data_IF_504950583455
#
_entry.id   IF_504950583455
#
_cell.length_a   1.000
_cell.length_b   1.000
_cell.length_c   1.000
_cell.angle_alpha   90.00
_cell.angle_beta   90.00
_cell.angle_gamma   90.00
#
_symmetry.space_group_name_H-M   'P 1'
#
loop_
_entity.id
_entity.type
_entity.pdbx_description
1 polymer ?
#
# COMPACT_ATOMS: atom_id res chain seq x y z
N UNK A 1 -29.68 11.65 1.83
CA UNK A 1 -29.20 10.96 2.48
C UNK A 1 -28.51 9.08 2.45
N UNK A 2 -27.64 8.61 1.73
CA UNK A 2 -27.66 7.86 0.76
C UNK A 2 -26.51 7.27 1.97
N UNK A 3 -26.64 5.74 2.00
CA UNK A 3 -26.30 4.87 3.15
C UNK A 3 -24.75 3.87 2.30
N UNK A 4 -23.89 4.62 2.66
CA UNK A 4 -22.73 4.04 2.45
C UNK A 4 -22.33 2.85 3.22
N UNK A 5 -22.81 1.60 2.40
CA UNK A 5 -22.36 0.13 2.29
C UNK A 5 -20.93 -0.13 2.16
N UNK A 6 -20.35 -0.35 3.90
CA UNK A 6 -19.09 -0.79 3.83
C UNK A 6 -19.22 -2.03 3.38
N UNK A 7 -18.50 -2.81 2.13
CA UNK A 7 -18.51 -4.38 2.10
C UNK A 7 -16.82 -4.59 3.24
N UNK A 8 -17.42 -5.27 3.97
CA UNK A 8 -16.24 -6.15 5.04
C UNK A 8 -15.72 -7.29 4.22
N UNK A 9 -14.38 -7.29 3.57
CA UNK A 9 -13.92 -7.92 2.58
C UNK A 9 -12.74 -8.81 3.70
N UNK A 10 -13.01 -9.90 4.41
CA UNK A 10 -12.21 -10.51 4.88
C UNK A 10 -11.40 -12.01 4.02
N UNK A 11 -10.11 -11.23 4.12
CA UNK A 11 -9.47 -12.40 3.23
C UNK A 11 -8.15 -12.93 4.65
N UNK A 12 -8.66 -14.13 4.21
CA UNK A 12 -7.38 -15.44 4.87
C UNK A 12 -6.17 -15.26 3.95
N UNK A 13 -5.55 -14.87 4.19
CA UNK A 13 -4.09 -15.42 3.50
C UNK A 13 -3.23 -16.27 4.04
N UNK A 14 -3.39 -17.40 4.00
CA UNK A 14 -2.09 -18.71 4.55
C UNK A 14 -0.58 -17.97 3.70
N UNK A 15 -0.26 -17.11 4.69
CA UNK A 15 1.60 -17.51 4.00
C UNK A 15 2.07 -18.75 4.71
N UNK A 16 2.84 -19.17 3.62
CA UNK A 16 3.76 -20.43 3.55
C UNK A 16 5.07 -20.23 3.89
N UNK A 17 5.35 -20.43 5.53
CA UNK A 17 6.66 -20.34 6.00
C UNK A 17 7.71 -20.53 5.02
N UNK A 18 8.77 -19.81 4.49
CA UNK A 18 9.75 -19.76 3.62
C UNK A 18 10.92 -19.72 5.00
N UNK A 19 11.82 -20.54 5.34
CA UNK A 19 12.51 -20.80 6.02
C UNK A 19 13.86 -21.34 5.38
N UNK A 20 14.79 -19.72 4.80
CA UNK A 20 15.66 -19.85 3.79
C UNK A 20 17.15 -19.07 4.90
N UNK A 21 17.93 -20.22 5.23
CA UNK A 21 19.51 -20.04 5.70
C UNK A 21 19.79 -18.94 5.11
N UNK A 22 20.28 -17.68 6.28
CA UNK A 22 21.47 -17.12 5.86
C UNK A 22 22.13 -16.24 7.47
N UNK A 23 22.93 -17.41 7.60
CA UNK A 23 23.75 -17.45 8.86
C UNK A 23 24.96 -17.11 8.47
N UNK A 24 25.46 -16.26 8.15
CA UNK A 24 26.97 -15.83 7.91
C UNK A 24 27.50 -14.96 9.60
N UNK A 25 27.92 -15.73 10.23
CA UNK A 25 28.45 -15.07 11.17
C UNK A 25 29.71 -13.75 10.61
N UNK A 26 29.31 -12.79 11.19
CA UNK A 26 30.25 -11.91 10.80
C UNK A 26 31.02 -11.54 12.10
N UNK A 27 32.15 -11.33 12.31
CA UNK A 27 32.77 -11.16 13.62
C UNK A 27 33.87 -9.56 13.15
N UNK A 28 33.24 -8.79 13.04
CA UNK A 28 33.63 -7.53 13.23
C UNK A 28 33.21 -6.15 14.33
N UNK A 29 33.64 -5.56 15.01
CA UNK A 29 33.31 -4.54 15.57
C UNK A 29 32.30 -3.90 14.87
N UNK A 30 31.00 -3.74 14.57
CA UNK A 30 30.09 -3.23 14.21
C UNK A 30 29.94 -1.37 14.15
N UNK A 31 30.60 -0.88 13.15
CA UNK A 31 29.85 -0.01 12.88
C UNK A 31 28.57 0.20 12.68
N UNK A 32 27.86 1.59 13.39
CA UNK A 32 26.55 1.47 13.59
C UNK A 32 26.09 1.25 12.40
N UNK A 33 25.20 0.55 11.45
CA UNK A 33 24.84 0.97 9.94
C UNK A 33 23.71 1.98 10.30
N UNK A 34 23.60 2.64 9.03
CA UNK A 34 22.68 3.89 9.16
C UNK A 34 21.13 3.21 8.68
N UNK A 35 20.49 3.49 9.68
CA UNK A 35 18.73 2.94 9.72
C UNK A 35 18.10 3.44 8.71
N UNK A 36 18.34 4.61 7.78
CA UNK A 36 18.23 5.11 6.84
C UNK A 36 18.22 4.59 5.59
N UNK A 37 17.03 4.41 4.78
CA UNK A 37 16.77 3.65 3.19
C UNK A 37 16.16 4.31 2.24
N UNK A 38 16.56 5.08 0.98
CA UNK A 38 16.23 5.64 0.31
C UNK A 38 16.39 5.10 -0.84
N UNK A 39 15.05 4.97 -1.75
CA UNK A 39 14.94 4.34 -3.02
C UNK A 39 14.57 4.91 -4.29
N UNK A 40 15.07 5.22 -5.39
CA UNK A 40 14.70 5.78 -6.69
C UNK A 40 13.35 5.05 -6.67
N UNK A 41 12.50 5.33 -7.28
CA UNK A 41 11.44 4.12 -7.67
C UNK A 41 11.02 4.83 -9.38
N UNK A 42 11.11 3.42 -10.47
CA UNK A 42 10.54 4.16 -12.60
C UNK A 42 9.98 2.61 -12.71
N UNK A 43 8.65 3.04 -12.93
CA UNK A 43 8.25 2.25 -13.38
C UNK A 43 7.58 2.33 -14.60
N UNK A 44 6.82 1.15 -15.33
CA UNK A 44 6.08 1.47 -16.86
C UNK A 44 5.12 1.03 -16.64
N UNK A 45 3.68 1.40 -16.85
CA UNK A 45 3.09 0.28 -16.51
C UNK A 45 1.67 0.45 -17.66
N UNK A 46 0.86 -0.23 -18.32
CA UNK A 46 -0.19 0.16 -19.48
C UNK A 46 -1.39 1.46 -18.64
N UNK A 47 -1.29 1.33 -17.42
CA UNK A 47 -2.39 2.25 -16.76
C UNK A 47 -1.67 3.44 -16.93
N UNK A 48 -0.95 3.44 -16.08
CA UNK A 48 -0.20 4.67 -15.55
C UNK A 48 0.72 5.60 -16.28
N UNK A 49 1.36 4.79 -17.43
CA UNK A 49 2.38 4.83 -18.58
C UNK A 49 3.55 4.95 -17.69
N UNK A 50 4.25 5.66 -18.28
CA UNK A 50 6.28 5.72 -17.01
C UNK A 50 5.63 6.59 -15.83
N UNK A 51 6.41 6.09 -15.05
CA UNK A 51 6.33 6.66 -13.73
C UNK A 51 7.48 6.74 -12.83
N UNK A 52 7.95 7.99 -12.52
CA UNK A 52 9.57 8.37 -11.67
C UNK A 52 8.56 8.78 -10.15
N UNK A 53 9.87 8.43 -8.98
CA UNK A 53 9.28 8.35 -7.55
C UNK A 53 10.28 8.52 -7.02
N UNK A 54 10.04 8.13 -5.79
CA UNK A 54 10.84 7.82 -4.56
C UNK A 54 10.74 7.37 -3.33
N UNK A 55 11.26 6.66 -2.73
CA UNK A 55 11.29 5.94 -1.53
C UNK A 55 11.95 6.13 -0.19
N UNK A 56 11.71 6.97 1.17
CA UNK A 56 12.69 6.90 1.82
C UNK A 56 11.99 6.55 3.05
N UNK A 57 13.10 5.89 3.83
CA UNK A 57 12.49 4.84 5.03
C UNK A 57 13.19 4.78 6.26
N UNK A 58 13.48 4.66 7.59
CA UNK A 58 13.91 4.53 8.61
C UNK A 58 13.79 2.77 9.12
N UNK A 59 14.64 2.03 9.69
CA UNK A 59 14.39 1.19 10.26
C UNK A 59 14.56 1.22 11.85
N UNK A 60 13.95 0.84 12.50
CA UNK A 60 14.31 0.96 13.99
C UNK A 60 14.10 -0.39 14.57
N UNK A 61 14.63 -0.73 15.92
CA UNK A 61 14.51 -1.82 16.62
C UNK A 61 14.00 -1.67 18.05
N UNK A 62 12.86 -1.86 18.39
CA UNK A 62 12.49 -1.96 19.76
C UNK A 62 12.82 -2.47 20.75
N UNK A 63 13.45 -3.55 20.91
CA UNK A 63 14.00 -4.29 21.63
C UNK A 63 14.82 -5.42 21.00
N UNK A 64 16.03 -5.78 21.53
CA UNK A 64 16.57 -6.89 20.92
C UNK A 64 16.31 -8.09 20.82
N UNK A 65 15.45 -8.65 21.05
CA UNK A 65 14.89 -9.83 20.10
C UNK A 65 14.12 -9.60 19.08
N UNK A 66 13.00 -8.28 19.07
CA UNK A 66 12.71 -7.93 17.69
C UNK A 66 13.12 -8.50 16.90
N UNK A 67 12.49 -8.58 15.89
CA UNK A 67 12.89 -8.14 14.31
C UNK A 67 12.77 -6.89 14.32
N UNK A 68 13.25 -6.25 12.84
CA UNK A 68 13.84 -4.68 12.66
C UNK A 68 12.38 -4.04 12.50
N UNK A 69 11.70 -2.99 12.69
CA UNK A 69 10.97 -1.81 12.26
C UNK A 69 11.25 -1.57 11.09
N UNK A 70 9.93 -1.17 10.33
CA UNK A 70 10.07 -0.21 9.35
C UNK A 70 9.32 0.75 8.66
N UNK A 71 9.66 1.65 8.61
CA UNK A 71 8.71 3.14 8.52
C UNK A 71 9.30 3.65 7.18
N UNK A 72 8.54 3.47 6.17
CA UNK A 72 8.43 4.18 5.13
C UNK A 72 7.56 5.49 4.37
N UNK A 73 8.21 6.46 3.81
CA UNK A 73 7.31 7.18 2.73
C UNK A 73 7.71 7.03 1.25
N UNK A 74 6.79 6.96 0.63
CA UNK A 74 7.23 6.36 -0.66
C UNK A 74 5.84 7.68 -1.49
N UNK A 75 6.65 8.36 -2.78
CA UNK A 75 5.23 8.58 -3.36
C UNK A 75 6.19 8.53 -5.29
N UNK A 76 5.13 8.99 -6.18
CA UNK A 76 5.54 8.49 -7.56
C UNK A 76 4.29 9.51 -7.94
N UNK A 77 4.77 9.85 -9.51
CA UNK A 77 4.27 10.72 -10.33
C UNK A 77 4.82 9.64 -11.79
N UNK A 78 3.61 10.15 -12.71
CA UNK A 78 3.81 9.80 -14.04
C UNK A 78 3.09 9.86 -14.99
N UNK A 79 3.69 9.99 -16.17
CA UNK A 79 3.22 10.27 -17.51
C UNK A 79 1.83 10.65 -17.83
N UNK A 80 0.69 9.27 -17.55
CA UNK A 80 -0.32 9.54 -17.35
C UNK A 80 -1.12 11.28 -16.51
N UNK A 81 -0.32 11.94 -15.98
CA UNK A 81 -0.69 12.77 -14.71
C UNK A 81 -1.00 11.83 -13.48
N UNK A 82 -1.14 10.92 -12.98
CA UNK A 82 -1.73 10.24 -12.47
C UNK A 82 -0.41 9.87 -10.91
N UNK A 83 -0.88 10.48 -9.94
CA UNK A 83 -0.04 10.34 -8.81
C UNK A 83 -0.53 9.39 -7.68
N UNK A 84 0.56 9.31 -6.66
CA UNK A 84 0.32 7.99 -5.53
C UNK A 84 1.04 8.82 -4.40
N UNK A 85 0.79 8.93 -2.96
CA UNK A 85 1.71 8.77 -1.72
C UNK A 85 1.04 8.14 -0.86
N UNK A 86 2.06 7.25 -0.27
CA UNK A 86 2.02 6.42 0.79
C UNK A 86 2.59 6.17 1.82
N UNK A 87 2.59 5.94 3.40
CA UNK A 87 2.62 6.10 4.72
C UNK A 87 2.26 5.11 5.06
N UNK A 88 3.65 3.96 5.45
CA UNK A 88 3.80 2.82 5.86
C UNK A 88 4.51 2.13 7.13
N UNK A 89 3.64 1.83 8.37
CA UNK A 89 4.57 1.15 9.08
C UNK A 89 4.71 -0.25 9.57
N UNK A 90 5.57 -1.09 10.30
CA UNK A 90 5.28 -2.43 10.65
C UNK A 90 5.98 -2.17 11.51
N UNK A 91 5.61 -2.64 12.62
CA UNK A 91 6.12 -2.32 13.81
C UNK A 91 6.21 -4.29 14.65
N UNK A 92 7.39 -4.19 15.48
CA UNK A 92 7.61 -5.63 16.03
C UNK A 92 7.87 -5.25 17.77
N UNK A 93 7.28 -5.38 18.60
CA UNK A 93 7.52 -5.14 19.60
C UNK A 93 7.48 -6.38 21.23
N UNK A 94 7.90 -5.98 21.97
CA UNK A 94 7.76 -6.82 23.23
C UNK A 94 8.53 -8.67 22.31
N UNK A 95 9.68 -8.51 22.32
CA UNK A 95 10.13 -9.83 22.08
C UNK A 95 9.03 -10.73 20.69
N UNK A 96 8.59 -10.01 19.81
CA UNK A 96 8.12 -10.27 18.75
C UNK A 96 6.75 -10.82 18.94
N UNK A 97 6.16 -10.78 20.44
CA UNK A 97 5.38 -11.21 20.64
C UNK A 97 3.80 -9.83 20.10
N UNK A 98 3.79 -9.19 19.60
CA UNK A 98 3.13 -7.78 19.78
C UNK A 98 3.72 -6.88 18.08
N UNK A 99 3.06 -7.42 17.14
CA UNK A 99 3.43 -6.79 15.75
C UNK A 99 2.28 -6.03 15.20
N UNK A 100 2.13 -5.15 14.76
CA UNK A 100 1.27 -3.34 14.15
C UNK A 100 1.87 -3.48 13.00
N UNK A 101 1.27 -3.29 11.83
CA UNK A 101 1.61 -3.06 10.48
C UNK A 101 -0.08 -2.20 10.23
N UNK A 102 0.08 -0.53 9.61
CA UNK A 102 -0.65 0.02 9.45
C UNK A 102 -0.17 1.13 7.87
N UNK A 103 -0.85 1.69 7.81
CA UNK A 103 -0.68 2.59 6.54
C UNK A 103 -1.71 3.48 6.15
N UNK A 104 -1.43 4.47 5.62
CA UNK A 104 -2.06 5.50 4.85
C UNK A 104 -2.28 5.86 3.14
N UNK A 105 -2.65 5.31 2.19
CA UNK A 105 -2.19 5.59 0.92
C UNK A 105 -3.77 6.61 0.30
N UNK A 106 -3.09 7.70 -0.22
CA UNK A 106 -3.64 9.04 -1.17
C UNK A 106 -3.16 8.49 -2.60
N UNK A 107 -3.50 9.26 -3.65
CA UNK A 107 -3.35 9.19 -5.12
C UNK A 107 -4.73 9.55 -6.33
N UNK A 108 -4.40 9.86 -7.04
CA UNK A 108 -4.95 10.24 -8.62
C UNK A 108 -4.66 9.69 -9.39
N UNK A 109 -5.79 8.69 -9.69
CA UNK A 109 -5.28 8.10 -11.39
C UNK A 109 -6.09 8.30 -12.21
N UNK A 110 -5.38 8.68 -13.15
CA UNK A 110 -6.03 9.33 -14.62
C UNK A 110 -5.98 8.03 -15.93
N UNK A 111 -6.76 7.85 -16.09
CA UNK A 111 -7.32 6.75 -16.58
C UNK A 111 -7.46 6.84 -18.24
N UNK A 112 -7.32 6.34 -19.52
CA UNK A 112 -7.54 6.85 -20.63
C UNK A 112 -7.64 5.28 -21.48
N UNK A 113 -9.17 4.91 -21.79
CA UNK A 113 -9.72 3.80 -22.08
C UNK A 113 -10.05 4.08 -23.59
N UNK A 114 -9.27 3.49 -24.76
CA UNK A 114 -9.65 3.32 -26.16
C UNK A 114 -10.79 3.02 -26.39
N UNK A 115 -11.66 1.68 -25.63
CA UNK A 115 -12.87 1.41 -25.78
C UNK A 115 -13.40 1.19 -24.94
N UNK A 116 -13.99 1.98 -24.36
CA UNK A 116 -14.62 2.14 -22.76
C UNK A 116 -16.01 1.16 -22.95
N UNK A 117 -15.79 -0.11 -22.37
CA UNK A 117 -17.17 -0.81 -21.99
C UNK A 117 -17.45 -1.10 -23.74
N UNK A 118 -16.57 -1.54 -24.47
CA UNK A 118 -16.68 -2.21 -25.71
C UNK A 118 -17.92 -1.17 -26.46
N UNK A 119 -18.15 0.03 -26.22
CA UNK A 119 -18.42 1.13 -26.90
C UNK A 119 -17.79 1.70 -28.57
N UNK A 120 -16.73 1.09 -28.53
CA UNK A 120 -15.50 1.23 -29.58
C UNK A 120 -15.25 3.69 -29.39
N UNK A 121 -15.51 3.59 -28.13
CA UNK A 121 -15.37 5.22 -27.99
C UNK A 121 -14.27 5.55 -26.93
N UNK A 122 -13.49 6.31 -27.13
CA UNK A 122 -12.57 6.98 -25.79
C UNK A 122 -13.15 7.76 -24.95
N UNK A 123 -12.83 7.08 -23.82
CA UNK A 123 -13.13 7.40 -22.14
C UNK A 123 -11.98 7.95 -21.23
N UNK A 124 -12.05 9.16 -20.50
CA UNK A 124 -10.94 9.37 -19.35
C UNK A 124 -11.84 9.28 -18.41
N UNK A 125 -11.08 8.70 -17.25
CA UNK A 125 -11.72 8.71 -15.71
C UNK A 125 -10.57 9.19 -15.17
N UNK A 126 -10.54 10.03 -13.74
CA UNK A 126 -10.27 10.27 -12.53
C UNK A 126 -10.69 9.52 -11.28
N UNK A 127 -9.54 8.74 -10.74
CA UNK A 127 -9.45 7.96 -9.80
C UNK A 127 -9.60 8.67 -8.59
N UNK A 128 -10.03 8.58 -7.31
CA UNK A 128 -9.15 9.41 -6.46
C UNK A 128 -9.68 8.34 -5.24
N UNK A 129 -7.97 7.66 -4.73
CA UNK A 129 -7.85 6.79 -4.04
C UNK A 129 -7.94 7.48 -2.38
N UNK A 130 -8.24 7.11 -1.44
CA UNK A 130 -7.84 7.06 -0.06
C UNK A 130 -8.08 5.93 0.57
N UNK A 131 -7.03 5.28 0.94
CA UNK A 131 -7.30 4.28 2.29
C UNK A 131 -6.28 3.98 3.46
N UNK A 132 -6.83 3.78 3.78
CA UNK A 132 -6.21 3.20 5.43
C UNK A 132 -6.56 1.70 6.11
N UNK A 133 -5.30 1.36 6.29
CA UNK A 133 -5.25 0.08 6.26
C UNK A 133 -4.63 -0.29 7.71
N UNK A 134 -5.37 -1.13 8.88
CA UNK A 134 -3.90 -1.26 9.87
C UNK A 134 -4.33 -3.06 10.47
N UNK A 135 -3.27 -3.55 10.71
CA UNK A 135 -3.40 -5.26 11.22
C UNK A 135 -2.73 -5.32 12.68
N UNK A 136 -3.20 -5.85 13.68
CA UNK A 136 -2.84 -6.12 14.87
C UNK A 136 -2.72 -7.63 14.71
N UNK A 137 -1.22 -7.95 15.73
CA UNK A 137 -1.25 -9.51 15.79
C UNK A 137 -0.18 -9.22 17.29
N UNK A 138 -0.90 -10.64 18.01
CA UNK A 138 -0.40 -11.09 18.87
C UNK A 138 0.12 -12.41 18.74
N UNK A 139 1.20 -12.94 19.49
CA UNK A 139 1.77 -14.49 19.43
C UNK A 139 1.34 -15.03 20.73
N UNK A 140 0.70 -16.12 20.85
CA UNK A 140 -0.14 -16.40 21.86
C UNK A 140 0.98 -18.09 22.65
N UNK A 141 1.28 -18.43 21.66
CA UNK A 141 2.72 -19.34 21.34
C UNK A 141 3.81 -19.00 20.80
N UNK A 142 4.98 -19.82 20.89
CA UNK A 142 6.06 -19.40 19.70
C UNK A 142 6.15 -19.51 18.47
N UNK A 143 4.41 -20.73 17.91
CA UNK A 143 4.28 -20.77 16.42
C UNK A 143 2.82 -20.21 15.84
N UNK A 144 1.84 -19.63 17.43
CA UNK A 144 0.06 -19.41 16.94
C UNK A 144 0.23 -17.30 17.09
N UNK A 145 -0.54 -17.10 16.31
CA UNK A 145 -0.57 -15.58 16.08
C UNK A 145 -1.63 -15.39 15.44
N UNK A 146 -2.65 -14.82 16.52
CA UNK A 146 -3.58 -13.94 16.72
C UNK A 146 -4.01 -13.09 16.23
N UNK A 147 -4.61 -12.75 15.28
CA UNK A 147 -5.00 -11.07 15.03
C UNK A 147 -6.12 -10.64 14.33
N UNK A 148 -6.25 -9.25 14.50
CA UNK A 148 -7.66 -8.66 13.45
C UNK A 148 -6.86 -7.12 12.55
N UNK A 149 -7.72 -7.78 11.41
CA UNK A 149 -6.95 -6.42 10.43
C UNK A 149 -8.18 -5.62 9.91
N UNK A 150 -8.27 -4.30 10.13
CA UNK A 150 -9.15 -3.38 9.30
C UNK A 150 -8.32 -2.71 8.31
N UNK A 151 -9.65 -2.65 6.87
CA UNK A 151 -9.09 -1.86 5.97
C UNK A 151 -9.69 -1.12 5.55
N UNK A 152 -10.35 0.19 5.41
CA UNK A 152 -10.97 1.32 5.02
C UNK A 152 -10.59 2.04 3.67
N UNK A 153 -10.83 1.46 2.35
CA UNK A 153 -11.09 2.14 1.54
C UNK A 153 -12.17 2.90 1.30
N UNK A 154 -11.57 4.33 0.93
CA UNK A 154 -12.46 5.09 -0.13
C UNK A 154 -11.95 5.61 -1.54
N UNK A 155 -13.19 4.98 -2.42
CA UNK A 155 -12.48 4.63 -3.82
C UNK A 155 -14.03 5.46 -4.57
N UNK A 156 -13.50 7.19 -5.23
CA UNK A 156 -14.28 7.35 -5.81
C UNK A 156 -13.66 7.71 -7.67
N UNK A 157 -14.81 7.84 -8.13
CA UNK A 157 -14.36 7.77 -9.56
C UNK A 157 -15.21 8.60 -10.09
N UNK A 158 -14.43 9.66 -11.32
CA UNK A 158 -15.02 10.53 -11.82
C UNK A 158 -14.74 11.02 -13.04
N UNK A 159 -16.32 11.50 -13.59
CA UNK A 159 -15.67 11.91 -15.13
C UNK A 159 -14.65 13.14 -15.32
N UNK A 160 -13.74 13.27 -16.31
CA UNK A 160 -13.45 14.61 -16.71
C UNK A 160 -13.91 15.57 -17.22
N UNK A 161 -15.09 15.22 -17.48
CA UNK A 161 -15.75 16.86 -17.45
C UNK A 161 -17.48 16.46 -17.60
N UNK A 162 -18.12 17.81 -17.41
CA UNK A 162 -19.54 17.00 -17.21
C UNK A 162 -20.41 15.86 -17.55
N UNK A 163 -20.03 15.80 -19.24
CA UNK A 163 -20.61 15.13 -19.83
C UNK A 163 -20.03 14.25 -19.31
N UNK A 164 -18.92 13.39 -19.32
CA UNK A 164 -18.92 11.85 -19.14
C UNK A 164 -19.16 11.90 -17.38
N UNK A 165 -19.22 12.49 -16.66
CA UNK A 165 -20.17 12.60 -15.20
C UNK A 165 -21.53 12.21 -15.49
N UNK A 166 -22.04 12.89 -16.21
CA UNK A 166 -23.90 12.54 -16.85
C UNK A 166 -24.01 10.89 -17.33
N UNK A 167 -22.86 10.58 -17.83
CA UNK A 167 -22.70 9.02 -18.37
C UNK A 167 -22.48 7.99 -17.40
N UNK A 168 -21.41 8.27 -16.44
CA UNK A 168 -21.48 7.87 -15.44
C UNK A 168 -22.66 7.56 -14.33
N UNK A 169 -22.92 9.05 -13.88
CA UNK A 169 -24.26 8.72 -13.28
C UNK A 169 -25.49 7.95 -14.06
N UNK A 170 -25.68 7.69 -15.29
CA UNK A 170 -26.58 7.02 -16.25
C UNK A 170 -26.01 5.41 -16.06
N UNK A 171 -24.84 5.54 -15.59
CA UNK A 171 -24.37 3.67 -15.16
C UNK A 171 -24.47 3.05 -13.91
N UNK A 172 -24.83 4.23 -13.15
CA UNK A 172 -24.30 3.86 -11.71
C UNK A 172 -23.17 3.68 -11.03
N UNK A 173 -22.37 4.81 -11.83
CA UNK A 173 -21.22 4.81 -11.43
C UNK A 173 -20.70 5.94 -11.11
#
# INVERSE_FOLDING_TARGET
>A
MILNKVFLIAIAFFSVLNTALFASQDNNQSEKESPWIFTPLISSAPKLGTSLGAMGGYIYKFDEESPASTFILTGTYSSTDSSFIGLFGKMYFDEDYQRLMAGTIYGTINNEYKDFLGTGKEFKTTDDIHAIFTRYQYTVRENWTVGAQLVIPNYAISGSDDLRNGFLEAIGL
#
